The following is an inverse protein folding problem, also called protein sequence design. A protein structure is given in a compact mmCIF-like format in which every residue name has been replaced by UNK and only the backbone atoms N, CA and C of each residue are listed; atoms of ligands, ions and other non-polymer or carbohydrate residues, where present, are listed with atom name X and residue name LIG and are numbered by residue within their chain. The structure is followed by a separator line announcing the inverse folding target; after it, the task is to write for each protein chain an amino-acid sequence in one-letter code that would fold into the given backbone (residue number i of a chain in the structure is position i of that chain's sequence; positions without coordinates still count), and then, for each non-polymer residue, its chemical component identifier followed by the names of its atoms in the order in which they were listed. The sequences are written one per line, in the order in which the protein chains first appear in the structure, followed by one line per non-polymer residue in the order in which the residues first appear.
data_IF_255465267426
#
_entry.id   IF_255465267426
#
_cell.length_a   1.000
_cell.length_b   1.000
_cell.length_c   1.000
_cell.angle_alpha   90.00
_cell.angle_beta   90.00
_cell.angle_gamma   90.00
#
_symmetry.space_group_name_H-M   'P 1'
#
loop_
_entity.id
_entity.type
_entity.pdbx_description
1 polymer ?
#
# COMPACT_ATOMS: atom_id res chain seq x y z
N UNK A 1 19.17 7.23 -10.21
CA UNK A 1 20.38 6.44 -9.47
C UNK A 1 19.80 5.18 -8.24
N UNK A 2 20.24 4.37 -9.32
CA UNK A 2 19.76 2.88 -8.35
C UNK A 2 19.78 3.04 -7.16
N UNK A 3 20.88 3.97 -6.60
CA UNK A 3 21.60 3.49 -5.48
C UNK A 3 20.35 4.17 -4.38
N UNK A 4 19.50 5.14 -4.67
CA UNK A 4 18.61 5.53 -4.10
C UNK A 4 17.35 4.63 -3.57
N UNK A 5 17.44 3.78 -3.75
CA UNK A 5 16.21 2.05 -3.35
C UNK A 5 16.85 1.22 -3.05
N UNK A 6 16.45 1.00 -1.56
CA UNK A 6 16.86 -0.47 -0.49
C UNK A 6 15.52 -1.15 -1.16
N UNK A 7 15.46 -2.75 -1.13
CA UNK A 7 14.63 -3.70 -2.00
C UNK A 7 15.15 -4.45 -0.56
N UNK A 8 14.29 -4.73 0.25
CA UNK A 8 14.45 -6.16 1.41
C UNK A 8 13.35 -7.17 1.32
N UNK A 9 13.51 -8.24 0.94
CA UNK A 9 13.30 -9.43 0.74
C UNK A 9 12.44 -10.03 2.22
N UNK A 10 11.39 -9.72 2.15
CA UNK A 10 10.95 -10.54 3.38
C UNK A 10 11.57 -12.26 3.74
N UNK A 11 11.37 -12.86 2.51
CA UNK A 11 11.78 -14.14 2.84
C UNK A 11 13.15 -14.61 2.99
N UNK A 12 13.63 -13.42 2.75
CA UNK A 12 15.02 -13.67 3.31
C UNK A 12 15.14 -13.55 4.59
N UNK A 13 14.34 -12.72 5.37
CA UNK A 13 14.53 -12.89 6.49
C UNK A 13 13.45 -13.69 7.61
N UNK A 14 12.88 -14.34 7.24
CA UNK A 14 12.09 -15.74 7.39
C UNK A 14 12.90 -17.13 7.76
N UNK A 15 13.51 -16.83 7.29
CA UNK A 15 14.69 -18.32 7.61
C UNK A 15 14.08 -20.10 6.46
N UNK A 16 15.00 -21.00 6.58
CA UNK A 16 14.50 -22.09 5.41
C UNK A 16 13.38 -22.51 6.17
N UNK A 17 12.77 -22.16 7.24
CA UNK A 17 11.16 -22.53 8.21
C UNK A 17 9.67 -21.95 7.48
N UNK A 18 9.06 -22.84 6.50
CA UNK A 18 7.68 -22.20 6.56
C UNK A 18 6.93 -22.11 7.51
N UNK A 19 7.08 -21.89 9.20
CA UNK A 19 7.38 -21.70 10.38
C UNK A 19 7.42 -19.84 10.69
N UNK A 20 6.79 -19.11 10.34
CA UNK A 20 7.55 -17.64 10.76
C UNK A 20 6.83 -17.20 12.21
N UNK A 21 8.02 -17.08 13.05
CA UNK A 21 7.69 -16.67 14.17
C UNK A 21 7.24 -15.27 14.26
N UNK A 22 6.00 -14.85 13.97
CA UNK A 22 5.39 -13.46 13.74
C UNK A 22 5.87 -12.69 14.92
N UNK A 23 6.51 -12.61 16.31
CA UNK A 23 7.03 -11.98 17.25
C UNK A 23 8.63 -11.80 16.87
N UNK A 24 9.20 -12.68 16.52
CA UNK A 24 10.41 -12.56 15.73
C UNK A 24 10.50 -11.80 14.24
N UNK A 25 9.40 -12.22 13.98
CA UNK A 25 9.46 -11.25 12.52
C UNK A 25 8.76 -9.67 12.89
N UNK A 26 8.44 -9.26 14.00
CA UNK A 26 8.00 -8.19 14.42
C UNK A 26 9.25 -7.58 14.92
N UNK A 27 10.05 -7.80 15.72
CA UNK A 27 11.55 -8.05 16.21
C UNK A 27 12.65 -7.02 14.99
N UNK A 28 13.01 -8.16 14.37
CA UNK A 28 13.72 -8.23 12.90
C UNK A 28 13.52 -7.11 12.48
N UNK A 29 11.69 -6.73 12.00
CA UNK A 29 11.09 -5.53 11.01
C UNK A 29 11.60 -4.14 12.17
N UNK A 30 11.43 -4.10 13.27
CA UNK A 30 11.85 -3.12 14.15
C UNK A 30 13.27 -2.54 14.20
N UNK A 31 14.16 -3.83 14.31
CA UNK A 31 15.27 -3.56 13.90
C UNK A 31 16.42 -3.30 12.81
N UNK A 32 15.58 -3.34 11.78
CA UNK A 32 15.72 -2.98 10.87
C UNK A 32 16.51 -1.46 10.52
N UNK A 33 17.81 -1.14 10.00
CA UNK A 33 18.32 0.41 9.93
C UNK A 33 17.55 0.76 9.06
N UNK A 34 16.87 1.58 9.53
CA UNK A 34 16.98 3.09 8.56
C UNK A 34 18.11 3.91 8.81
N UNK A 35 18.53 3.93 7.50
CA UNK A 35 19.77 4.73 7.11
C UNK A 35 19.89 6.25 7.65
N UNK A 36 21.13 6.84 7.97
CA UNK A 36 20.69 8.10 8.16
C UNK A 36 21.44 8.75 7.05
N UNK A 37 20.40 9.47 6.50
CA UNK A 37 18.84 9.96 6.85
C UNK A 37 18.36 8.82 6.77
N UNK A 38 16.99 9.12 7.39
CA UNK A 38 16.01 8.26 7.79
C UNK A 38 15.26 8.34 6.48
N UNK A 39 14.52 7.69 5.79
CA UNK A 39 13.89 7.23 4.54
C UNK A 39 12.90 8.18 4.13
N UNK A 40 12.44 8.84 3.03
CA UNK A 40 11.74 9.15 2.86
C UNK A 40 10.16 8.83 2.36
N UNK A 41 10.22 7.54 1.93
CA UNK A 41 9.47 6.84 1.35
C UNK A 41 9.77 5.43 1.75
N UNK A 42 8.72 4.75 2.67
CA UNK A 42 8.80 2.96 3.05
C UNK A 42 7.41 2.45 1.97
N UNK A 43 7.93 1.58 0.71
CA UNK A 43 6.79 0.89 1.08
C UNK A 43 7.07 -1.02 0.95
N UNK A 44 5.35 -0.83 1.69
CA UNK A 44 5.13 -2.39 1.99
C UNK A 44 4.29 -3.11 1.09
N UNK A 45 4.61 -4.11 0.35
CA UNK A 45 4.48 -5.04 -0.79
C UNK A 45 3.76 -6.02 0.03
N UNK A 46 2.19 -5.91 -0.37
CA UNK A 46 1.38 -6.83 0.87
C UNK A 46 1.30 -7.32 1.85
N UNK A 47 0.87 -6.05 3.11
CA UNK A 47 0.75 -6.14 4.40
C UNK A 47 0.04 -7.60 4.77
N UNK A 48 -0.72 -7.69 4.02
CA UNK A 48 -1.83 -9.19 4.45
C UNK A 48 -1.54 -10.47 4.60
N UNK A 49 -0.52 -10.43 3.48
CA UNK A 49 0.65 -11.41 4.03
C UNK A 49 0.83 -11.87 5.51
N UNK A 50 1.10 -10.78 6.45
CA UNK A 50 1.51 -11.07 7.91
C UNK A 50 0.65 -11.44 8.48
N UNK A 51 -0.49 -10.96 8.43
CA UNK A 51 -2.05 -12.02 9.31
C UNK A 51 -1.96 -13.42 8.70
N UNK A 52 -1.38 -13.75 7.37
CA UNK A 52 -1.63 -14.97 6.77
C UNK A 52 -0.40 -15.98 7.68
N UNK A 53 0.48 -15.28 7.90
CA UNK A 53 1.49 -15.89 8.76
C UNK A 53 1.23 -16.20 10.41
N UNK A 54 0.24 -16.18 10.68
CA UNK A 54 -0.04 -15.96 12.04
C UNK A 54 0.03 -14.91 12.86
N UNK A 55 0.54 -13.18 12.00
CA UNK A 55 0.67 -12.43 13.05
C UNK A 55 -0.89 -11.95 13.50
N UNK A 56 -0.68 -11.13 14.47
CA UNK A 56 -2.51 -10.85 15.22
C UNK A 56 -2.36 -9.23 14.92
N UNK A 57 -3.79 -9.00 14.10
CA UNK A 57 -3.96 -8.08 13.58
C UNK A 57 -3.33 -6.62 14.32
N UNK A 58 -3.38 -6.38 15.66
CA UNK A 58 -2.75 -5.47 16.36
C UNK A 58 -1.52 -5.12 16.51
N UNK A 59 -0.77 -6.31 16.15
CA UNK A 59 0.72 -6.53 15.88
C UNK A 59 1.19 -5.78 14.89
N UNK A 60 0.48 -5.79 13.88
CA UNK A 60 0.50 -5.70 12.06
C UNK A 60 0.34 -3.62 12.27
N UNK A 61 -0.97 -3.51 12.89
CA UNK A 61 -1.06 -2.07 12.61
C UNK A 61 0.07 -1.34 14.18
N UNK A 62 0.63 -1.67 14.86
CA UNK A 62 1.59 -1.10 16.03
C UNK A 62 2.94 -1.05 15.19
N UNK A 63 3.46 -2.39 14.61
CA UNK A 63 4.33 -2.60 13.21
C UNK A 63 4.45 -1.28 12.40
N UNK A 64 3.15 -1.16 11.34
CA UNK A 64 3.50 -0.53 10.56
C UNK A 64 3.40 1.63 11.36
N UNK A 65 2.64 1.20 12.41
CA UNK A 65 2.43 3.00 13.17
C UNK A 65 4.47 3.17 13.41
N UNK A 66 5.09 2.38 13.73
CA UNK A 66 6.32 2.75 14.16
C UNK A 66 7.35 2.53 13.09
N UNK A 67 6.91 2.01 12.03
CA UNK A 67 7.89 2.04 11.21
C UNK A 67 7.90 3.32 10.25
N UNK A 68 6.39 4.10 10.28
CA UNK A 68 6.01 5.35 10.00
C UNK A 68 6.25 6.54 11.08
N UNK A 69 6.18 6.19 11.85
CA UNK A 69 7.39 7.06 13.00
C UNK A 69 8.69 7.71 12.83
N UNK A 70 9.21 6.62 11.82
CA UNK A 70 10.98 6.62 12.20
C UNK A 70 11.66 6.89 10.52
N UNK A 71 10.25 7.48 9.68
CA UNK A 71 10.77 8.23 8.70
C UNK A 71 11.34 9.24 8.79
N UNK A 72 11.51 10.46 8.08
CA UNK A 72 11.78 11.78 7.96
C UNK A 72 10.71 12.73 8.31
N UNK A 73 10.48 13.92 8.26
CA UNK A 73 9.86 15.13 8.32
C UNK A 73 8.99 14.86 6.82
N UNK A 74 7.75 14.77 6.58
CA UNK A 74 7.17 14.55 5.67
C UNK A 74 6.95 13.60 4.96
N UNK A 75 7.73 12.42 5.78
CA UNK A 75 7.60 10.71 4.93
C UNK A 75 6.88 10.09 4.82
N UNK A 76 6.35 9.40 3.55
CA UNK A 76 5.46 8.48 3.03
C UNK A 76 5.76 7.18 3.44
N UNK A 77 4.79 6.35 4.10
CA UNK A 77 4.67 4.86 4.42
C UNK A 77 3.58 4.49 3.01
N UNK A 78 3.86 3.77 2.17
CA UNK A 78 2.50 3.15 1.55
C UNK A 78 2.85 1.55 2.03
N UNK A 79 1.12 1.32 2.35
CA UNK A 79 1.09 -0.13 2.71
C UNK A 79 -0.05 -0.58 1.82
N UNK A 80 0.42 -1.70 0.97
CA UNK A 80 -0.79 -2.45 0.21
C UNK A 80 -1.19 -3.54 1.05
N UNK A 81 -2.60 -3.79 0.62
CA UNK A 81 -2.91 -5.10 0.80
C UNK A 81 -3.91 -5.90 -0.10
N UNK A 82 -3.63 -7.23 -0.66
CA UNK A 82 -3.97 -7.73 -1.36
C UNK A 82 -5.64 -8.20 -1.00
N UNK A 83 -6.02 -8.08 0.32
CA UNK A 83 -7.13 -8.00 0.98
C UNK A 83 -7.71 -7.58 2.02
N UNK A 84 -8.64 -7.04 2.23
CA UNK A 84 -9.31 -6.47 3.55
C UNK A 84 -9.46 -7.54 4.43
N UNK A 85 -7.93 -7.27 5.53
CA UNK A 85 -7.46 -7.77 6.39
C UNK A 85 -8.44 -7.37 8.01
N UNK A 86 -8.28 -7.74 9.13
CA UNK A 86 -8.43 -7.29 10.16
C UNK A 86 -7.62 -6.18 10.33
N UNK A 87 -6.19 -6.22 10.41
CA UNK A 87 -5.52 -4.70 10.61
C UNK A 87 -5.84 -3.79 9.25
N UNK A 88 -6.03 -4.05 8.12
CA UNK A 88 -6.59 -3.55 7.10
C UNK A 88 -7.97 -2.42 7.53
N UNK A 89 -8.80 -3.31 8.75
CA UNK A 89 -10.08 -2.45 9.08
C UNK A 89 -10.20 -1.62 10.59
N UNK A 90 -8.49 -1.84 11.00
CA UNK A 90 -8.09 -1.24 11.86
C UNK A 90 -7.65 0.26 11.70
N UNK A 91 -6.91 0.39 10.57
CA UNK A 91 -5.89 1.49 10.23
C UNK A 91 -6.98 2.48 8.76
N UNK A 92 -7.92 1.67 8.06
CA UNK A 92 -8.69 3.12 6.92
C UNK A 92 -9.02 3.58 7.51
N UNK A 93 -9.44 3.86 9.11
CA UNK A 93 -10.08 5.06 9.57
C UNK A 93 -8.95 5.95 9.81
N UNK A 94 -7.25 6.14 10.19
CA UNK A 94 -6.32 6.73 10.97
C UNK A 94 -5.51 6.73 9.64
N UNK A 95 -5.06 6.41 8.69
CA UNK A 95 -4.50 6.78 7.61
C UNK A 95 -4.78 8.41 6.56
N UNK A 96 -4.04 8.83 6.08
CA UNK A 96 -4.32 10.27 5.63
C UNK A 96 -4.86 10.04 4.29
N UNK A 97 -4.60 8.88 3.75
CA UNK A 97 -5.36 8.43 2.40
C UNK A 97 -5.43 7.32 2.39
N UNK A 98 -6.60 6.51 1.73
CA UNK A 98 -7.01 5.11 1.09
C UNK A 98 -7.10 5.42 -0.32
N UNK A 99 -6.56 4.46 -0.86
CA UNK A 99 -6.69 4.09 -2.81
C UNK A 99 -7.46 2.85 -2.60
N UNK A 100 -8.70 2.47 -3.15
CA UNK A 100 -8.95 1.26 -3.20
C UNK A 100 -9.60 1.25 -4.50
N UNK A 101 -8.21 0.01 -5.19
CA UNK A 101 -8.37 -0.36 -6.74
C UNK A 101 -9.53 -1.51 -6.91
N UNK A 102 -10.44 -1.72 -7.57
CA UNK A 102 -11.53 -2.54 -8.24
C UNK A 102 -10.83 -2.74 -10.06
N UNK A 103 -10.50 -4.14 -9.83
CA UNK A 103 -10.45 -4.58 -11.37
C UNK A 103 -11.67 -4.39 -11.90
N UNK A 104 -12.48 -3.69 -12.78
CA UNK A 104 -13.98 -3.92 -13.86
C UNK A 104 -13.41 -5.05 -15.06
N UNK A 105 -14.42 -6.02 -14.61
CA UNK A 105 -13.76 -7.65 -15.17
C UNK A 105 -13.70 -7.16 -16.44
N UNK A 106 -13.39 -8.31 -17.65
CA UNK A 106 -13.26 -8.65 -19.25
C UNK A 106 -14.70 -8.87 -19.79
N UNK A 107 -15.34 -7.71 -20.25
CA UNK A 107 -16.12 -7.92 -21.43
C UNK A 107 -15.36 -7.24 -22.69
N UNK A 108 -15.93 -7.89 -23.81
CA UNK A 108 -15.07 -7.20 -24.74
C UNK A 108 -15.83 -5.88 -25.22
N UNK A 109 -14.63 -5.23 -25.38
CA UNK A 109 -14.87 -3.63 -25.77
C UNK A 109 -14.97 -2.53 -24.67
N UNK A 110 -14.55 -3.16 -23.35
CA UNK A 110 -13.88 -2.13 -22.48
C UNK A 110 -12.34 -1.24 -22.43
N UNK A 111 -12.60 -0.02 -23.00
CA UNK A 111 -11.17 1.32 -22.67
C UNK A 111 -10.52 1.19 -21.23
N UNK A 112 -11.41 0.20 -20.46
CA UNK A 112 -10.39 0.83 -18.98
C UNK A 112 -10.06 -0.86 -18.64
N UNK A 113 -9.32 -0.71 -17.75
CA UNK A 113 -8.79 -2.01 -16.94
C UNK A 113 -9.58 -1.95 -15.79
N UNK A 114 -9.45 -1.11 -14.65
CA UNK A 114 -10.45 -0.56 -13.27
C UNK A 114 -10.78 0.22 -13.13
N UNK A 115 -11.33 0.76 -11.72
CA UNK A 115 -11.45 2.04 -11.18
C UNK A 115 -10.87 1.85 -9.77
N UNK A 116 -10.38 3.21 -9.28
CA UNK A 116 -9.69 3.49 -8.30
C UNK A 116 -10.65 4.55 -7.71
N UNK A 117 -10.78 4.17 -6.28
CA UNK A 117 -11.46 5.14 -5.22
C UNK A 117 -10.78 5.74 -4.15
N UNK A 118 -10.63 7.10 -4.05
CA UNK A 118 -9.38 7.68 -3.40
C UNK A 118 -10.15 8.17 -2.51
N UNK A 119 -9.46 8.23 -1.04
CA UNK A 119 -10.35 8.73 0.03
C UNK A 119 -9.30 9.21 0.61
N UNK A 120 -9.44 10.95 0.58
CA UNK A 120 -8.70 11.67 1.55
C UNK A 120 -8.87 12.25 2.85
N UNK A 121 -8.29 11.49 3.59
CA UNK A 121 -8.57 12.02 5.51
C UNK A 121 -7.78 13.07 5.07
N UNK A 122 -8.62 14.68 5.49
CA UNK A 122 -7.96 15.54 5.95
C UNK A 122 -8.38 16.21 7.58
N UNK A 123 -8.03 17.38 7.59
CA UNK A 123 -8.92 17.64 8.56
C UNK A 123 -10.53 18.27 9.04
N UNK A 124 -10.70 17.80 7.71
CA UNK A 124 -12.27 18.05 7.67
C UNK A 124 -12.75 16.83 8.63
N UNK A 125 -14.04 16.87 8.58
CA UNK A 125 -15.10 15.53 9.17
C UNK A 125 -15.31 14.79 8.42
N UNK A 126 -15.55 14.92 6.67
CA UNK A 126 -15.44 14.20 5.96
C UNK A 126 -14.65 13.80 5.13
N UNK A 127 -14.24 12.57 5.04
CA UNK A 127 -12.40 12.55 3.93
C UNK A 127 -13.51 13.08 1.97
N UNK A 128 -12.66 13.67 1.65
CA UNK A 128 -12.75 13.85 -0.05
C UNK A 128 -12.53 12.47 -0.62
N UNK A 129 -13.76 11.73 -1.26
CA UNK A 129 -13.78 11.01 -2.39
C UNK A 129 -13.54 11.50 -3.99
N UNK A 130 -12.54 10.90 -4.49
CA UNK A 130 -12.02 11.52 -6.40
C UNK A 130 -11.92 9.73 -6.59
N UNK A 131 -13.01 9.43 -7.54
CA UNK A 131 -12.90 8.33 -8.57
C UNK A 131 -12.06 8.43 -9.64
N UNK A 132 -11.55 7.75 -10.34
CA UNK A 132 -10.99 7.78 -11.52
C UNK A 132 -11.07 5.97 -11.90
N UNK A 133 -11.18 5.84 -13.29
CA UNK A 133 -10.70 4.86 -14.07
C UNK A 133 -9.39 4.45 -14.53
N UNK A 134 -8.92 3.82 -14.73
CA UNK A 134 -7.64 3.23 -15.22
C UNK A 134 -7.11 2.69 -16.57
N UNK A 135 -6.58 2.54 -17.23
CA UNK A 135 -5.95 1.93 -17.76
C UNK A 135 -4.09 0.97 -17.74
N UNK A 136 -4.46 0.18 -18.03
CA UNK A 136 -2.82 -0.26 -17.83
C UNK A 136 -2.58 -1.08 -19.66
N UNK A 137 -1.67 0.25 -19.82
CA UNK A 137 -0.70 -1.04 -20.98
C UNK A 137 0.33 -1.29 -20.17
N UNK A 138 1.29 -1.36 -21.33
CA UNK A 138 2.70 -2.55 -21.27
C UNK A 138 3.60 -1.66 -20.26
N UNK A 139 3.62 -0.44 -20.64
CA UNK A 139 4.86 0.20 -20.11
C UNK A 139 4.13 1.51 -19.05
N UNK A 140 3.00 1.80 -19.07
CA UNK A 140 2.03 2.68 -18.43
C UNK A 140 0.59 2.73 -18.13
N UNK A 141 0.59 3.22 -16.79
CA UNK A 141 -0.67 3.57 -16.23
C UNK A 141 -1.43 4.79 -16.49
N UNK A 142 -2.96 4.95 -17.42
CA UNK A 142 -3.22 6.28 -17.24
C UNK A 142 -4.31 6.11 -16.93
N UNK A 143 -4.66 7.32 -15.77
CA UNK A 143 -5.97 7.50 -14.97
C UNK A 143 -7.04 8.65 -15.36
N UNK A 144 -8.23 8.74 -15.27
CA UNK A 144 -8.70 9.56 -16.07
C UNK A 144 -10.26 9.57 -15.29
N UNK A 145 -11.23 10.94 -15.32
CA UNK A 145 -11.95 10.82 -14.38
C UNK A 145 -13.60 10.04 -15.06
N UNK A 146 -13.80 9.22 -14.52
CA UNK A 146 -15.38 8.86 -15.38
C UNK A 146 -16.47 10.43 -15.62
N UNK A 147 -16.82 9.94 -17.08
CA UNK A 147 -17.56 10.92 -17.73
C UNK A 147 -16.60 12.10 -18.42
N UNK A 148 -15.51 12.44 -18.02
CA UNK A 148 -14.71 13.35 -19.27
C UNK A 148 -14.62 12.76 -20.49
N UNK A 149 -14.84 13.68 -21.32
CA UNK A 149 -15.20 13.33 -22.70
C UNK A 149 -13.32 12.88 -23.04
N UNK A 150 -12.99 11.91 -23.44
CA UNK A 150 -11.90 10.92 -24.18
C UNK A 150 -11.70 11.19 -24.93
N UNK A 151 -11.04 12.90 -24.72
CA UNK A 151 -10.37 13.27 -26.17
C UNK A 151 -9.36 12.15 -27.11
N UNK A 152 -9.56 11.36 -27.62
CA UNK A 152 -9.74 10.33 -28.74
C UNK A 152 -10.49 10.91 -29.79
N UNK A 153 -10.90 12.47 -30.06
CA UNK A 153 -11.65 12.47 -31.20
C UNK A 153 -10.29 12.44 -32.41
N UNK A 154 -10.91 11.67 -33.44
CA UNK A 154 -10.14 11.17 -34.74
C UNK A 154 -9.07 11.65 -35.00
#
# INVERSE_FOLDING_TARGET
DPSLITVLELDSLLGDGFRVDADNLVKVLNELPFGDPPPSLVIFDDVSVLERLGMQPYSVVCLLFRMYSRLENDGLLLATFSMKTKAYSMLITKVDFNIDITPIGLGYGKDVSGKMDINVHGIAPTPTTSQLLFLTGDRSIKCFYPGGNSFLSA
#
